data_IF_502840060181
#
_entry.id   IF_502840060181
#
_cell.length_a   1.000
_cell.length_b   1.000
_cell.length_c   1.000
_cell.angle_alpha   90.00
_cell.angle_beta   90.00
_cell.angle_gamma   90.00
#
_symmetry.space_group_name_H-M   'P 1'
#
loop_
_entity.id
_entity.type
_entity.pdbx_description
1 polymer ?
#
# COMPACT_ATOMS: atom_id res chain seq x y z
N UNK A 1 -42.07 -16.23 13.19
CA UNK A 1 -41.07 -16.46 13.36
C UNK A 1 -40.02 -16.45 12.64
N UNK A 2 -40.15 -16.65 11.66
CA UNK A 2 -38.80 -16.43 10.42
C UNK A 2 -38.34 -15.35 10.37
N UNK A 3 -39.07 -13.79 10.71
CA UNK A 3 -38.32 -12.77 10.44
C UNK A 3 -37.60 -12.53 11.81
N UNK A 4 -37.99 -12.91 12.75
CA UNK A 4 -37.21 -12.46 14.24
C UNK A 4 -36.26 -13.96 14.36
N UNK A 5 -35.82 -15.17 13.50
CA UNK A 5 -34.77 -15.75 13.07
C UNK A 5 -33.75 -14.99 11.86
N UNK A 6 -34.32 -14.51 11.12
CA UNK A 6 -33.60 -13.46 10.04
C UNK A 6 -32.96 -12.27 10.84
N UNK A 7 -33.47 -11.82 11.67
CA UNK A 7 -32.62 -10.73 12.76
C UNK A 7 -31.88 -11.04 13.52
N UNK A 8 -32.00 -12.10 13.99
CA UNK A 8 -30.75 -13.00 14.72
C UNK A 8 -29.99 -13.52 14.29
N UNK A 9 -29.89 -14.02 13.12
CA UNK A 9 -29.05 -14.17 12.12
C UNK A 9 -28.22 -12.79 11.42
N UNK A 10 -28.84 -11.84 11.59
CA UNK A 10 -28.59 -10.61 11.00
C UNK A 10 -27.72 -9.96 11.58
N UNK A 11 -28.10 -9.93 13.18
CA UNK A 11 -27.33 -9.27 14.67
C UNK A 11 -26.28 -10.47 14.54
N UNK A 12 -26.49 -11.33 14.60
CA UNK A 12 -25.33 -12.26 14.77
C UNK A 12 -24.09 -12.70 13.52
N UNK A 13 -24.12 -12.27 12.44
CA UNK A 13 -23.37 -12.38 11.35
C UNK A 13 -22.82 -10.61 11.50
N UNK A 14 -23.37 -9.74 11.99
CA UNK A 14 -22.80 -8.28 12.24
C UNK A 14 -22.34 -8.54 13.20
N UNK A 15 -22.50 -9.47 14.85
CA UNK A 15 -21.73 -9.48 16.05
C UNK A 15 -19.96 -9.91 15.22
N UNK A 16 -19.87 -11.19 14.63
CA UNK A 16 -19.06 -11.71 14.18
C UNK A 16 -17.98 -10.74 13.11
N UNK A 17 -18.58 -10.34 12.37
CA UNK A 17 -17.96 -9.41 11.76
C UNK A 17 -17.40 -8.72 12.34
N UNK A 18 -17.96 -7.47 13.62
CA UNK A 18 -17.54 -6.52 13.77
C UNK A 18 -16.32 -7.16 14.56
N UNK A 19 -16.51 -8.25 15.32
CA UNK A 19 -15.41 -8.99 16.24
C UNK A 19 -14.32 -9.44 15.39
N UNK A 20 -14.31 -10.03 14.41
CA UNK A 20 -13.05 -9.63 13.29
C UNK A 20 -12.32 -8.76 12.97
N UNK A 21 -13.39 -7.76 12.44
CA UNK A 21 -12.46 -6.50 11.96
C UNK A 21 -12.39 -5.68 13.21
N UNK A 22 -12.22 -5.65 14.20
CA UNK A 22 -11.77 -5.57 15.35
C UNK A 22 -10.16 -5.71 16.05
N UNK A 23 -10.77 -7.36 15.99
CA UNK A 23 -9.15 -7.75 16.24
C UNK A 23 -8.00 -7.91 14.62
N UNK A 24 -8.96 -7.28 13.39
CA UNK A 24 -7.84 -6.96 11.98
C UNK A 24 -7.49 -5.87 12.87
N UNK A 25 -8.34 -4.64 13.38
CA UNK A 25 -7.69 -3.19 13.35
C UNK A 25 -6.58 -3.36 14.45
N UNK A 26 -6.53 -4.14 15.75
CA UNK A 26 -6.05 -4.35 16.35
C UNK A 26 -4.55 -4.76 16.03
N UNK A 27 -4.68 -5.44 15.79
CA UNK A 27 -3.65 -6.24 14.95
C UNK A 27 -2.69 -5.29 13.74
N UNK A 28 -3.55 -4.80 13.18
CA UNK A 28 -2.99 -3.62 11.99
C UNK A 28 -2.43 -2.59 12.89
N UNK A 29 -3.21 -1.81 13.96
CA UNK A 29 -2.62 -0.79 14.94
C UNK A 29 -1.39 -1.24 15.48
N UNK A 30 -0.83 -2.73 16.24
CA UNK A 30 -0.09 -2.89 17.21
C UNK A 30 1.19 -3.12 15.77
N UNK A 31 1.06 -3.77 14.68
CA UNK A 31 2.35 -4.19 13.54
C UNK A 31 2.28 -2.62 13.04
N UNK A 32 1.49 -1.94 13.04
CA UNK A 32 2.02 -0.52 12.19
C UNK A 32 2.74 0.64 14.11
N UNK A 33 2.15 0.46 14.44
CA UNK A 33 3.02 1.20 16.11
C UNK A 33 4.45 0.39 16.30
N UNK A 34 4.77 -0.91 16.25
CA UNK A 34 5.62 -1.99 16.46
C UNK A 34 6.54 -1.61 15.67
N UNK A 35 6.49 -1.86 14.54
CA UNK A 35 7.44 -1.21 13.41
C UNK A 35 7.72 -0.08 13.19
N UNK A 36 7.07 1.06 13.12
CA UNK A 36 7.56 2.29 13.87
C UNK A 36 8.18 2.67 14.73
N UNK A 37 7.78 1.98 16.10
CA UNK A 37 9.06 2.04 17.26
C UNK A 37 10.24 1.76 16.94
N UNK A 38 10.24 0.44 16.41
CA UNK A 38 11.54 -0.36 15.95
C UNK A 38 11.98 0.45 15.28
N UNK A 39 11.58 0.86 14.36
CA UNK A 39 12.48 2.12 12.82
C UNK A 39 13.22 3.03 13.49
N UNK A 40 12.29 3.33 14.56
CA UNK A 40 12.52 4.86 15.35
C UNK A 40 13.65 4.85 16.12
N UNK A 41 13.78 3.38 16.81
CA UNK A 41 15.11 3.27 17.78
C UNK A 41 16.14 2.71 16.71
N UNK A 42 16.21 1.66 16.14
CA UNK A 42 17.05 1.49 15.25
C UNK A 42 17.70 1.96 13.80
N UNK A 43 16.87 2.70 13.35
CA UNK A 43 16.79 3.57 11.88
C UNK A 43 17.39 5.24 12.30
N UNK A 44 16.50 5.75 13.43
CA UNK A 44 16.16 6.93 14.00
C UNK A 44 14.86 7.38 13.60
N UNK A 45 14.27 8.76 13.45
CA UNK A 45 13.34 9.31 13.60
C UNK A 45 12.99 9.68 11.96
N UNK A 46 14.07 10.22 10.98
CA UNK A 46 14.01 10.38 9.78
C UNK A 46 14.11 9.14 8.71
N UNK A 47 14.24 8.21 8.88
CA UNK A 47 14.45 6.51 8.32
C UNK A 47 13.68 6.79 7.47
N UNK A 48 14.51 5.90 6.21
CA UNK A 48 13.46 5.51 4.93
C UNK A 48 12.41 4.63 5.39
N UNK A 49 12.88 3.75 6.50
CA UNK A 49 12.05 2.87 6.88
C UNK A 49 10.33 3.45 7.74
N UNK A 50 10.56 4.39 8.93
CA UNK A 50 9.57 4.87 8.83
C UNK A 50 9.21 5.60 8.05
N UNK A 51 9.20 6.32 7.15
CA UNK A 51 8.68 6.87 6.20
C UNK A 51 8.01 5.91 5.16
N UNK A 52 8.51 4.89 4.74
CA UNK A 52 8.00 3.85 3.95
C UNK A 52 6.46 3.17 4.91
N UNK A 53 6.64 3.01 6.38
CA UNK A 53 5.75 2.70 7.01
C UNK A 53 4.67 3.37 7.20
N UNK A 54 4.68 4.64 7.38
CA UNK A 54 4.13 5.87 7.14
C UNK A 54 3.01 6.07 5.76
N UNK A 55 4.07 5.43 4.42
CA UNK A 55 3.47 5.40 3.37
C UNK A 55 2.48 4.35 3.30
N UNK A 56 3.06 3.20 3.73
CA UNK A 56 1.77 2.11 3.62
C UNK A 56 0.71 2.43 4.81
N UNK A 57 0.65 2.79 5.34
CA UNK A 57 -0.94 3.37 6.28
C UNK A 57 -1.51 4.18 5.76
N UNK A 58 -0.62 5.21 4.72
CA UNK A 58 -1.49 6.34 3.48
C UNK A 58 -1.98 5.34 2.69
N UNK A 59 -1.39 3.98 2.22
CA UNK A 59 -1.81 3.36 1.05
C UNK A 59 -3.37 2.56 1.58
N UNK A 60 -3.32 2.06 2.95
CA UNK A 60 -3.98 1.44 3.83
C UNK A 60 -5.43 2.24 4.02
N UNK A 61 -4.69 3.62 3.83
CA UNK A 61 -6.06 4.37 4.55
C UNK A 61 -6.95 4.28 3.12
N UNK A 62 -6.12 4.66 1.59
CA UNK A 62 -7.31 4.55 0.36
C UNK A 62 -7.99 3.16 0.46
N UNK A 63 -7.18 1.82 1.03
CA UNK A 63 -8.17 0.94 0.82
C UNK A 63 -9.04 1.12 1.86
N UNK A 64 -9.29 1.49 3.03
CA UNK A 64 -10.09 1.71 3.95
C UNK A 64 -10.92 3.06 3.30
N UNK A 65 -10.50 3.77 2.74
CA UNK A 65 -11.62 4.81 2.52
C UNK A 65 -12.67 4.37 1.18
N UNK A 66 -11.69 4.12 0.10
CA UNK A 66 -12.75 3.00 -0.59
C UNK A 66 -14.15 2.26 -0.45
N UNK A 67 -13.39 1.17 0.33
CA UNK A 67 -15.00 0.12 1.20
C UNK A 67 -15.64 1.42 1.70
N UNK A 68 -15.32 2.48 2.40
CA UNK A 68 -16.61 3.17 2.88
C UNK A 68 -17.15 3.94 2.23
N UNK A 69 -16.47 4.53 0.75
CA UNK A 69 -17.28 5.04 -0.26
C UNK A 69 -18.33 4.48 -0.65
N UNK A 70 -17.55 2.97 -1.23
CA UNK A 70 -18.72 2.22 -1.84
C UNK A 70 -19.68 2.17 -1.31
N UNK A 71 -19.61 1.68 0.10
CA UNK A 71 -20.58 1.57 0.91
C UNK A 71 -21.81 1.93 1.29
N UNK A 72 -21.26 3.50 0.94
CA UNK A 72 -22.05 4.55 1.01
C UNK A 72 -23.09 4.81 -0.32
N UNK A 73 -22.35 4.04 -1.06
CA UNK A 73 -23.58 3.87 -2.84
C UNK A 73 -22.91 4.96 -3.78
N UNK A 74 -21.71 5.24 -3.66
CA UNK A 74 -20.98 6.17 -4.54
C UNK A 74 -20.03 4.75 -5.69
N UNK A 75 -20.57 4.69 -6.82
CA UNK A 75 -19.89 4.01 -7.65
C UNK A 75 -18.72 4.21 -8.42
N UNK A 76 -17.68 4.51 -7.39
CA UNK A 76 -16.45 5.44 -7.80
C UNK A 76 -15.58 4.03 -8.74
N UNK A 77 -16.12 3.45 -9.76
CA UNK A 77 -15.21 2.25 -10.40
C UNK A 77 -13.99 2.71 -10.85
N UNK A 78 -13.65 4.39 -11.25
CA UNK A 78 -12.33 4.99 -10.95
C UNK A 78 -11.08 4.89 -10.32
N UNK A 79 -11.93 4.98 -8.66
CA UNK A 79 -10.99 4.95 -7.73
C UNK A 79 -10.72 3.47 -7.63
N UNK A 80 -11.41 2.73 -7.28
CA UNK A 80 -11.63 1.14 -7.60
C UNK A 80 -11.16 0.43 -8.12
N UNK A 81 -11.00 0.43 -9.84
CA UNK A 81 -10.71 -0.28 -10.83
C UNK A 81 -9.20 -0.36 -10.80
N UNK A 82 -7.90 0.81 -10.47
CA UNK A 82 -6.78 0.47 -10.67
C UNK A 82 -6.09 0.28 -9.12
N UNK A 83 -6.97 -0.16 -7.61
CA UNK A 83 -6.30 -0.45 -6.73
C UNK A 83 -5.57 -2.01 -7.14
N UNK A 84 -4.60 -2.14 -6.64
CA UNK A 84 -3.56 -3.35 -6.36
C UNK A 84 -4.32 -4.37 -5.39
N UNK A 85 -4.16 -5.84 -5.54
CA UNK A 85 -4.64 -6.74 -4.68
C UNK A 85 -6.03 -6.96 -4.55
N UNK A 86 -6.76 -6.08 -5.05
CA UNK A 86 -8.31 -5.88 -4.65
C UNK A 86 -8.90 -5.59 -5.84
N UNK A 87 -9.91 -6.84 -5.88
CA UNK A 87 -11.06 -6.50 -6.84
C UNK A 87 -12.60 -6.21 -6.35
N UNK A 88 -13.37 -5.20 -6.82
CA UNK A 88 -14.79 -5.38 -6.35
C UNK A 88 -16.04 -6.13 -6.93
N UNK A 89 -16.69 -6.91 -6.16
CA UNK A 89 -17.91 -7.68 -7.14
C UNK A 89 -19.00 -7.57 -6.76
N UNK A 90 -19.94 -6.61 -6.48
CA UNK A 90 -21.13 -5.83 -6.45
C UNK A 90 -20.99 -5.52 -4.71
N UNK A 91 -21.36 -6.67 -3.63
CA UNK A 91 -21.38 -5.83 -2.56
C UNK A 91 -20.24 -6.77 -1.70
N UNK A 92 -19.32 -7.26 -2.41
CA UNK A 92 -17.86 -8.02 -1.53
C UNK A 92 -16.65 -7.84 -2.64
N UNK A 93 -15.57 -7.32 -1.45
CA UNK A 93 -14.16 -6.95 -1.95
C UNK A 93 -13.43 -8.54 -1.65
N UNK A 94 -12.94 -8.92 -2.81
CA UNK A 94 -12.30 -9.83 -2.81
C UNK A 94 -10.51 -9.89 -3.04
N UNK A 95 -9.71 -10.12 -2.22
CA UNK A 95 -8.60 -10.02 -1.87
C UNK A 95 -7.37 -11.14 -3.26
N UNK A 96 -7.01 -10.80 -4.40
CA UNK A 96 -6.17 -11.26 -4.78
C UNK A 96 -5.63 -12.49 -4.26
N UNK A 97 -5.91 -13.89 -4.88
CA UNK A 97 -5.21 -14.88 -3.97
C UNK A 97 -3.60 -15.56 -4.34
N UNK A 98 -3.02 -14.46 -3.49
CA UNK A 98 -1.65 -14.50 -4.07
C UNK A 98 -1.12 -16.01 -3.55
N UNK A 99 -1.85 -17.05 -2.87
CA UNK A 99 -0.98 -18.68 -2.42
C UNK A 99 -1.43 -19.09 -3.57
N UNK A 100 -2.41 -19.06 -4.75
CA UNK A 100 -3.23 -19.91 -5.95
C UNK A 100 -2.90 -19.24 -6.86
N UNK A 101 -2.04 -18.03 -6.78
CA UNK A 101 -2.20 -17.45 -8.35
C UNK A 101 -0.59 -17.75 -8.91
N UNK A 102 -0.88 -17.71 -10.23
CA UNK A 102 0.70 -18.46 -10.68
C UNK A 102 1.22 -16.87 -10.90
N UNK A 103 2.58 -17.22 -10.80
CA UNK A 103 3.87 -16.12 -10.85
C UNK A 103 4.13 -15.11 -11.10
N UNK A 104 3.35 -14.67 -12.46
CA UNK A 104 3.57 -13.80 -13.41
C UNK A 104 2.32 -12.46 -12.97
N UNK A 105 1.35 -13.12 -12.52
CA UNK A 105 0.57 -12.52 -12.35
C UNK A 105 0.34 -11.87 -10.55
N UNK A 106 1.19 -12.59 -9.74
CA UNK A 106 1.78 -12.04 -8.75
C UNK A 106 2.33 -11.18 -9.26
N UNK A 107 3.56 -10.80 -9.57
CA UNK A 107 4.33 -9.90 -9.77
C UNK A 107 4.35 -8.75 -10.67
N UNK A 108 2.54 -9.04 -11.24
CA UNK A 108 1.66 -7.70 -12.03
C UNK A 108 1.35 -7.26 -10.91
N UNK A 109 0.52 -7.74 -10.22
CA UNK A 109 0.35 -7.04 -8.70
C UNK A 109 1.30 -6.79 -7.87
N UNK A 110 2.35 -6.76 -7.84
CA UNK A 110 3.52 -6.67 -6.78
C UNK A 110 4.03 -5.00 -7.42
N UNK A 111 4.17 -5.00 -8.75
CA UNK A 111 4.23 -3.91 -10.06
C UNK A 111 3.34 -2.37 -9.68
N UNK A 112 2.55 -3.22 -9.96
CA UNK A 112 1.11 -1.91 -9.50
C UNK A 112 1.30 -1.39 -8.33
N UNK A 113 1.56 -2.24 -7.15
CA UNK A 113 1.17 -2.04 -5.76
C UNK A 113 2.77 -0.92 -6.00
N UNK A 114 4.21 -1.61 -6.48
CA UNK A 114 5.20 -0.65 -6.57
C UNK A 114 5.09 0.80 -7.05
N UNK A 115 4.62 1.20 -7.98
CA UNK A 115 3.95 2.29 -9.13
C UNK A 115 3.25 2.85 -8.38
N UNK A 116 2.30 2.30 -7.59
CA UNK A 116 1.63 3.24 -6.77
C UNK A 116 2.08 3.97 -5.40
N UNK A 117 2.67 3.09 -4.62
CA UNK A 117 3.43 3.33 -3.68
C UNK A 117 4.78 4.58 -3.92
N UNK A 118 5.30 4.28 -5.58
CA UNK A 118 6.55 5.27 -6.08
C UNK A 118 5.48 6.55 -6.33
N UNK A 119 4.53 6.95 -6.61
CA UNK A 119 3.30 7.67 -7.07
C UNK A 119 3.05 8.47 -5.99
N UNK A 120 1.90 7.84 -5.05
CA UNK A 120 2.17 8.16 -3.67
C UNK A 120 3.00 8.84 -2.76
N UNK A 121 4.57 8.40 -3.00
CA UNK A 121 6.03 8.92 -2.28
C UNK A 121 6.64 10.26 -2.83
N UNK A 122 6.15 10.28 -4.32
CA UNK A 122 6.37 11.36 -5.14
C UNK A 122 5.92 12.22 -4.80
N UNK A 123 4.42 12.64 -4.52
CA UNK A 123 3.50 13.59 -4.47
C UNK A 123 4.12 14.22 -2.98
N UNK A 124 4.09 12.89 -2.21
CA UNK A 124 4.57 13.01 -0.67
C UNK A 124 5.79 14.49 -0.22
N UNK A 125 6.49 13.49 -1.56
CA UNK A 125 7.96 14.99 -1.46
C UNK A 125 7.65 15.91 -1.66
N UNK A 126 6.60 16.79 -2.53
CA UNK A 126 6.22 18.21 -3.69
C UNK A 126 5.07 18.85 -2.56
N UNK A 127 4.92 18.29 -1.45
CA UNK A 127 3.68 18.94 -0.69
C UNK A 127 4.91 19.46 0.95
N UNK A 128 4.29 19.85 1.36
CA UNK A 128 5.22 20.56 2.58
C UNK A 128 4.58 19.53 3.62
N UNK A 129 5.17 19.56 4.95
CA UNK A 129 4.87 18.86 6.01
C UNK A 129 3.73 19.32 6.47
N UNK A 130 3.68 20.10 7.23
CA UNK A 130 2.58 21.21 7.68
C UNK A 130 2.96 21.29 9.55
N UNK A 131 2.87 22.47 10.02
CA UNK A 131 3.37 22.63 11.33
C UNK A 131 2.71 21.92 12.27
N UNK A 132 1.26 22.11 11.88
CA UNK A 132 0.18 21.44 13.45
C UNK A 132 -0.66 19.95 12.42
N UNK A 133 -1.41 19.36 13.36
CA UNK A 133 -2.00 18.24 13.51
C UNK A 133 -3.01 18.24 11.50
N UNK A 134 -3.74 19.40 12.11
CA UNK A 134 -4.83 19.55 10.69
C UNK A 134 -4.05 20.03 9.37
N UNK A 135 -2.97 20.81 9.50
CA UNK A 135 -2.43 20.88 8.36
C UNK A 135 -1.87 20.16 7.41
N UNK A 136 -1.23 19.17 8.48
CA UNK A 136 -0.09 18.16 8.27
C UNK A 136 -1.29 17.19 7.84
N UNK A 137 -2.58 16.73 8.09
CA UNK A 137 -3.31 16.27 7.87
C UNK A 137 -4.11 16.46 6.60
N UNK A 138 -4.15 17.23 6.40
CA UNK A 138 -4.62 18.02 5.14
C UNK A 138 -3.89 17.62 3.97
N UNK A 139 -2.68 18.22 4.04
CA UNK A 139 -1.59 18.17 3.01
C UNK A 139 -1.01 16.78 2.37
N UNK A 140 -1.56 15.64 3.60
CA UNK A 140 -1.34 14.32 3.60
C UNK A 140 -2.46 13.89 2.38
N UNK A 141 -3.53 14.31 3.12
CA UNK A 141 -4.40 13.32 1.93
C UNK A 141 -4.64 14.02 0.62
N UNK A 142 -4.69 15.05 0.43
CA UNK A 142 -3.95 15.64 -0.92
C UNK A 142 -3.01 15.15 -1.64
N UNK A 143 -1.62 14.62 -0.66
CA UNK A 143 -0.84 13.78 -1.23
C UNK A 143 -1.32 12.95 -1.99
N UNK A 144 -2.21 11.75 -1.15
CA UNK A 144 -2.20 10.38 -1.57
C UNK A 144 -3.53 10.86 -2.27
N UNK A 145 -4.42 11.96 -2.95
CA UNK A 145 -5.39 12.02 -3.84
C UNK A 145 -4.37 12.09 -5.01
N UNK A 146 -3.69 13.07 -5.04
CA UNK A 146 -2.97 13.09 -6.16
C UNK A 146 -1.88 12.42 -6.82
N UNK A 147 -1.54 11.29 -5.49
CA UNK A 147 -0.93 9.83 -5.72
C UNK A 147 -1.56 9.15 -6.78
N UNK A 148 -3.14 9.24 -6.22
CA UNK A 148 -3.71 8.11 -7.11
C UNK A 148 -4.32 8.49 -8.29
N UNK A 149 -4.53 10.06 -8.60
CA UNK A 149 -4.89 10.85 -9.58
C UNK A 149 -3.53 10.06 -10.80
N UNK A 150 -2.25 10.50 -10.27
CA UNK A 150 -1.24 10.02 -11.21
C UNK A 150 -1.12 8.78 -11.58
N UNK A 151 -1.58 7.42 -10.67
CA UNK A 151 -1.56 5.91 -10.92
C UNK A 151 -2.74 5.50 -11.64
N UNK A 152 -4.19 6.67 -11.19
CA UNK A 152 -4.94 5.83 -12.27
C UNK A 152 -4.11 6.61 -13.67
N UNK A 153 -3.82 7.56 -13.88
CA UNK A 153 -3.50 8.11 -15.01
C UNK A 153 -2.14 7.26 -16.09
N UNK A 154 -1.12 6.76 -14.84
CA UNK A 154 -0.08 5.89 -15.60
C UNK A 154 -0.91 4.48 -15.91
N UNK A 155 -1.83 3.84 -15.13
CA UNK A 155 -2.52 2.58 -15.19
C UNK A 155 -3.11 2.82 -16.44
N UNK A 156 -3.54 3.88 -16.93
CA UNK A 156 -4.84 4.29 -18.06
C UNK A 156 -3.76 3.82 -19.14
N UNK A 157 -2.06 4.99 -19.51
CA UNK A 157 -1.52 4.43 -20.35
C UNK A 157 -0.83 3.06 -20.52
N UNK A 158 -0.70 2.90 -19.34
CA UNK A 158 -0.06 1.38 -19.43
C UNK A 158 -0.64 0.51 -20.17
N UNK A 159 -2.19 0.57 -19.53
CA UNK A 159 -2.86 0.07 -20.36
C UNK A 159 -3.68 -0.09 -21.77
N UNK A 160 -3.40 1.56 -22.28
CA UNK A 160 -3.85 1.56 -23.77
C UNK A 160 -2.17 1.42 -24.58
N UNK A 161 -1.26 1.29 -24.26
CA UNK A 161 -0.25 1.75 -24.80
C UNK A 161 1.12 0.87 -25.30
N UNK A 162 0.92 -0.06 -24.18
CA UNK A 162 1.79 -1.03 -23.97
C UNK A 162 0.87 -2.69 -24.31
N UNK A 163 1.47 -3.63 -25.23
CA UNK A 163 1.05 -4.72 -25.47
C UNK A 163 0.85 -5.55 -24.60
N UNK A 164 -0.33 -6.57 -24.49
CA UNK A 164 -0.50 -7.38 -23.61
C UNK A 164 0.69 -8.61 -22.96
N UNK A 165 1.52 -8.79 -24.59
CA UNK A 165 2.61 -9.80 -24.18
C UNK A 165 3.52 -8.99 -23.48
N UNK A 166 3.94 -8.00 -23.82
CA UNK A 166 5.17 -6.98 -22.82
C UNK A 166 4.31 -6.87 -21.28
N UNK A 167 3.03 -6.71 -21.25
CA UNK A 167 2.37 -6.49 -19.68
C UNK A 167 2.67 -7.47 -18.91
N UNK A 168 2.60 -9.03 -20.02
CA UNK A 168 2.86 -10.24 -18.66
C UNK A 168 4.03 -10.40 -18.18
N UNK A 169 5.24 -10.05 -19.25
CA UNK A 169 7.05 -10.19 -18.63
C UNK A 169 7.26 -9.03 -17.71
N UNK A 170 7.07 -7.74 -18.40
CA UNK A 170 7.75 -6.86 -17.78
C UNK A 170 7.38 -6.63 -16.33
N UNK A 171 6.62 -6.79 -15.50
CA UNK A 171 6.58 -7.15 -14.33
C UNK A 171 7.85 -7.98 -13.50
N UNK A 172 7.95 -9.24 -13.97
CA UNK A 172 8.86 -10.31 -13.64
C UNK A 172 10.21 -9.76 -13.83
N UNK A 173 10.19 -8.95 -15.04
CA UNK A 173 11.69 -8.33 -15.50
C UNK A 173 12.01 -7.33 -14.44
N UNK A 174 10.95 -6.29 -14.44
CA UNK A 174 11.23 -4.80 -13.69
C UNK A 174 11.56 -5.19 -12.13
N UNK A 175 10.66 -6.37 -11.47
CA UNK A 175 10.99 -7.05 -10.10
C UNK A 175 12.38 -7.47 -10.24
N UNK A 176 12.42 -8.07 -11.00
CA UNK A 176 14.05 -8.89 -11.09
C UNK A 176 15.16 -7.59 -11.30
N UNK A 177 15.54 -6.80 -11.52
CA UNK A 177 16.38 -5.65 -12.10
C UNK A 177 16.05 -4.92 -10.72
N UNK A 178 14.56 -5.01 -10.32
CA UNK A 178 15.08 -4.09 -8.69
C UNK A 178 15.56 -4.46 -7.47
N UNK A 179 15.24 -5.45 -7.56
CA UNK A 179 15.56 -6.76 -6.35
C UNK A 179 17.58 -6.22 -6.42
N UNK A 180 17.89 -7.01 -7.90
CA UNK A 180 19.22 -6.41 -7.90
C UNK A 180 20.13 -5.52 -7.32
N UNK A 181 19.06 -4.31 -7.81
CA UNK A 181 19.70 -2.80 -7.89
C UNK A 181 19.55 -2.44 -6.20
N UNK A 182 18.47 -3.02 -5.36
CA UNK A 182 18.61 -3.19 -3.79
C UNK A 182 19.49 -3.54 -3.36
N UNK A 183 19.67 -5.13 -3.24
CA UNK A 183 20.92 -6.05 -3.20
C UNK A 183 22.37 -5.18 -2.99
N UNK A 184 23.16 -5.23 -4.50
CA UNK A 184 23.49 -3.99 -4.72
C UNK A 184 23.98 -3.15 -3.70
N UNK A 185 22.66 -2.05 -3.25
CA UNK A 185 22.64 -0.98 -2.76
C UNK A 185 22.93 -1.13 -1.56
N UNK A 186 22.74 -2.20 -1.00
CA UNK A 186 22.64 -2.48 0.56
C UNK A 186 23.92 -3.25 0.78
N UNK A 187 24.99 -3.82 -0.29
CA UNK A 187 26.44 -3.64 -0.07
C UNK A 187 27.27 -2.66 0.17
N UNK A 188 26.57 -1.07 0.32
CA UNK A 188 27.06 0.17 0.01
C UNK A 188 28.15 0.45 0.16
N UNK A 189 29.12 -0.13 1.12
CA UNK A 189 30.92 -0.08 1.30
C UNK A 189 32.02 -0.68 0.64
N UNK A 190 31.40 -2.16 0.10
CA UNK A 190 32.82 -2.91 -0.22
C UNK A 190 32.22 -2.77 -1.93
N UNK A 191 31.06 -2.50 -2.35
CA UNK A 191 30.96 -2.86 -3.78
C UNK A 191 31.02 -1.13 -4.59
N UNK A 192 30.71 0.38 -3.73
CA UNK A 192 30.82 1.18 -4.62
C UNK A 192 32.09 1.38 -4.50
N UNK A 193 33.24 1.05 -4.09
CA UNK A 193 34.62 1.14 -4.34
C UNK A 193 35.09 0.04 -5.72
N UNK A 194 34.23 -1.16 -5.91
CA UNK A 194 34.63 -2.16 -6.78
C UNK A 194 34.20 -1.48 -8.14
N UNK A 195 32.72 -1.01 -8.05
CA UNK A 195 32.31 -1.26 -9.18
C UNK A 195 32.20 -0.19 -10.55
N UNK A 196 32.68 1.70 -9.79
CA UNK A 196 33.05 2.35 -10.56
C UNK A 196 34.29 2.46 -10.87
N UNK A 197 34.68 1.23 -10.81
CA UNK A 197 36.10 1.28 -11.29
C UNK A 197 36.13 0.48 -12.91
N UNK A 198 35.38 -0.58 -12.41
CA UNK A 198 34.44 -1.72 -13.63
C UNK A 198 33.56 -1.26 -14.62
N UNK A 199 32.56 -1.15 -14.12
CA UNK A 199 31.75 -0.36 -14.93
C UNK A 199 30.97 1.12 -15.00
N UNK A 200 30.64 1.58 -15.92
CA UNK A 200 30.72 3.05 -15.53
C UNK A 200 29.22 2.85 -15.73
N UNK A 201 28.00 1.73 -16.55
CA UNK A 201 26.51 1.65 -16.45
C UNK A 201 26.07 1.40 -15.18
N UNK A 202 27.14 0.62 -14.67
CA UNK A 202 26.55 0.11 -12.80
C UNK A 202 26.68 1.28 -12.04
N UNK A 203 27.59 2.09 -12.05
CA UNK A 203 27.64 3.32 -11.45
C UNK A 203 26.85 4.19 -11.77
N UNK A 204 26.31 4.55 -13.01
CA UNK A 204 24.94 5.01 -12.93
C UNK A 204 23.66 5.06 -12.85
N UNK A 205 23.61 3.40 -12.28
CA UNK A 205 22.25 3.05 -11.78
C UNK A 205 22.59 2.81 -10.64
N UNK A 206 23.59 3.10 -9.57
CA UNK A 206 23.78 3.38 -8.54
C UNK A 206 23.94 4.74 -7.89
N UNK A 207 23.96 5.54 -8.69
CA UNK A 207 24.23 6.83 -8.70
C UNK A 207 22.36 7.51 -8.70
N UNK A 208 22.34 7.00 -9.79
CA UNK A 208 20.53 7.07 -9.88
C UNK A 208 19.89 7.04 -8.72
N UNK A 209 19.58 4.96 -7.99
CA UNK A 209 18.89 4.98 -7.47
C UNK A 209 19.42 5.79 -5.82
N UNK A 210 20.28 5.99 -5.40
CA UNK A 210 20.86 6.59 -4.36
C UNK A 210 21.32 7.95 -4.28
N UNK A 211 21.22 8.59 -5.25
CA UNK A 211 22.20 10.20 -5.39
C UNK A 211 20.41 11.00 -5.56
N UNK A 212 19.68 10.54 -6.46
CA UNK A 212 18.20 11.22 -6.75
C UNK A 212 17.53 11.14 -6.01
N UNK A 213 16.62 11.92 -5.96
CA UNK A 213 15.27 12.12 -5.35
C UNK A 213 14.11 11.03 -5.75
N UNK A 214 14.45 10.47 -6.87
CA UNK A 214 13.59 9.34 -7.70
C UNK A 214 14.25 8.02 -7.19
N UNK A 215 15.54 7.99 -7.35
CA UNK A 215 15.96 6.75 -6.77
C UNK A 215 15.45 6.38 -4.90
N UNK A 216 15.30 7.66 -4.35
CA UNK A 216 15.23 7.68 -2.90
C UNK A 216 13.78 7.51 -2.79
N UNK A 217 13.02 7.55 -3.73
CA UNK A 217 11.57 7.52 -3.50
C UNK A 217 11.42 5.31 -4.07
N UNK A 218 11.84 5.22 -5.06
CA UNK A 218 11.66 3.77 -5.58
C UNK A 218 12.43 3.42 -3.95
N UNK A 219 13.61 3.62 -4.07
CA UNK A 219 13.75 2.28 -2.41
C UNK A 219 12.58 2.39 -1.71
N UNK A 220 12.04 3.54 -1.26
CA UNK A 220 10.58 4.17 0.01
C UNK A 220 9.62 3.34 -0.61
N UNK A 221 9.24 3.17 -1.82
CA UNK A 221 8.47 2.54 -2.35
C UNK A 221 8.45 0.77 -2.36
N UNK A 222 9.61 0.23 -3.10
CA UNK A 222 10.03 -1.15 -2.83
C UNK A 222 9.67 -1.75 -1.09
N UNK A 223 10.05 -1.11 -0.20
CA UNK A 223 9.87 -1.70 1.23
C UNK A 223 8.62 -1.39 1.83
N UNK A 224 7.81 0.02 0.85
CA UNK A 224 6.23 -0.26 1.31
C UNK A 224 5.44 -1.26 0.57
N UNK A 225 5.67 -1.82 -0.50
CA UNK A 225 5.24 -2.60 -1.31
C UNK A 225 5.43 -4.11 -0.24
N UNK A 226 6.70 -3.81 -0.25
CA UNK A 226 7.03 -5.79 0.53
C UNK A 226 6.22 -5.45 2.08
N UNK A 227 5.89 -4.39 2.80
CA UNK A 227 5.34 -4.74 3.40
C UNK A 227 3.80 -5.02 3.40
N UNK A 228 3.26 -4.41 2.05
CA UNK A 228 1.86 -4.18 1.91
C UNK A 228 1.31 -5.43 1.05
N UNK A 229 2.28 -6.54 0.21
CA UNK A 229 2.35 -7.63 -0.15
C UNK A 229 2.15 -8.46 1.06
N UNK A 230 3.51 -8.16 2.46
CA UNK A 230 3.53 -9.27 3.12
C UNK A 230 2.15 -9.24 4.10
N UNK A 231 1.52 -8.10 4.59
CA UNK A 231 0.33 -7.96 5.03
C UNK A 231 -0.79 -9.16 4.12
N UNK A 232 -0.66 -8.57 2.94
CA UNK A 232 -1.83 -9.28 2.05
C UNK A 232 -1.40 -10.84 2.21
N UNK A 233 -0.23 -11.30 2.02
CA UNK A 233 -0.08 -12.69 2.07
C UNK A 233 -0.10 -13.05 3.82
N UNK A 234 -0.58 -12.50 4.31
CA UNK A 234 -0.71 -12.84 6.05
C UNK A 234 -2.27 -13.04 5.97
N UNK A 235 -3.11 -11.91 5.37
CA UNK A 235 -4.41 -12.46 5.20
C UNK A 235 -4.95 -13.49 4.59
N UNK A 236 -3.97 -13.95 4.05
CA UNK A 236 -4.41 -14.94 2.85
C UNK A 236 -3.77 -15.90 3.51
N UNK A 237 -3.00 -16.39 4.47
CA UNK A 237 -2.50 -17.09 5.57
C UNK A 237 -3.95 -17.63 6.61
N UNK A 238 -3.98 -16.01 6.93
CA UNK A 238 -5.72 -16.88 7.58
C UNK A 238 -7.06 -16.69 7.32
N UNK A 239 -7.07 -16.63 5.96
CA UNK A 239 -7.99 -16.91 4.82
C UNK A 239 -9.18 -16.09 4.76
N UNK A 240 -8.76 -14.90 5.07
CA UNK A 240 -9.49 -13.04 4.62
C UNK A 240 -9.29 -13.27 3.86
N UNK A 241 -10.09 -13.59 3.42
CA UNK A 241 -9.98 -13.65 0.85
C UNK A 241 -11.48 -12.68 1.27
N UNK A 242 -12.69 -12.84 1.44
CA UNK A 242 -13.24 -12.08 1.15
C UNK A 242 -13.52 -11.10 2.45
N UNK A 243 -14.58 -9.56 2.29
CA UNK A 243 -14.62 -8.91 2.56
C UNK A 243 -15.87 -7.84 2.14
N UNK A 244 -17.19 -8.01 3.11
CA UNK A 244 -18.27 -7.41 2.87
C UNK A 244 -18.16 -5.60 2.99
N UNK A 245 -18.52 -5.41 1.69
CA UNK A 245 -18.88 -3.79 1.79
C UNK A 245 -20.31 -3.23 1.82
N UNK A 246 -21.21 -4.73 2.25
CA UNK A 246 -22.62 -3.71 2.37
C UNK A 246 -23.16 -2.72 2.87
N UNK A 247 -23.85 -1.94 2.74
CA UNK A 247 -24.68 -0.52 3.40
C UNK A 247 -24.57 -0.66 4.49
N UNK A 248 -24.64 -2.17 5.20
CA UNK A 248 -25.23 -2.05 6.16
C UNK A 248 -23.91 -1.92 7.45
N UNK A 249 -22.80 -2.82 7.02
CA UNK A 249 -21.45 -2.59 7.67
C UNK A 249 -20.82 -1.34 7.97
N UNK A 250 -21.36 -0.27 6.94
CA UNK A 250 -20.74 1.11 6.65
C UNK A 250 -20.27 1.94 8.10
N UNK A 251 -21.14 1.33 8.82
CA UNK A 251 -20.71 1.89 10.28
C UNK A 251 -19.42 1.41 11.43
N UNK A 252 -19.10 0.23 10.85
CA UNK A 252 -18.16 -0.69 11.40
C UNK A 252 -16.76 -0.51 10.92
N UNK A 253 -16.91 -0.13 9.80
CA UNK A 253 -15.83 0.69 9.10
C UNK A 253 -15.22 1.85 9.19
N UNK A 254 -16.08 3.11 9.43
CA UNK A 254 -15.62 4.45 10.16
C UNK A 254 -14.73 4.26 11.13
N UNK A 255 -14.69 3.74 11.85
CA UNK A 255 -13.93 3.44 13.25
C UNK A 255 -12.50 3.17 12.43
N UNK A 256 -12.24 2.45 11.49
CA UNK A 256 -10.98 2.03 10.69
C UNK A 256 -10.27 2.84 10.12
N UNK A 257 -10.90 3.67 9.28
CA UNK A 257 -10.59 4.96 8.73
C UNK A 257 -10.20 5.80 9.32
N UNK A 258 -10.66 6.13 10.80
CA UNK A 258 -10.42 6.93 11.82
C UNK A 258 -8.59 6.45 12.24
N UNK A 259 -8.91 5.12 12.63
CA UNK A 259 -8.13 4.71 13.03
C UNK A 259 -6.48 4.43 12.28
N UNK A 260 -7.11 4.32 10.90
CA UNK A 260 -5.34 4.72 10.09
C UNK A 260 -5.20 6.48 10.20
N UNK A 261 -5.98 7.13 10.15
CA UNK A 261 -5.81 8.22 10.12
C UNK A 261 -4.96 8.74 11.10
N UNK A 262 -5.45 8.16 12.63
CA UNK A 262 -4.36 8.39 13.93
C UNK A 262 -3.49 7.81 13.85
N UNK A 263 -2.86 6.58 13.45
CA UNK A 263 -1.85 5.68 13.07
C UNK A 263 -0.66 6.80 12.38
N UNK A 264 -1.52 6.79 11.05
CA UNK A 264 -0.78 7.82 10.25
C UNK A 264 -0.14 9.16 10.50
N UNK A 265 -0.48 9.56 11.51
CA UNK A 265 -0.33 11.23 11.76
C UNK A 265 1.25 10.25 13.08
N UNK A 266 0.68 9.66 14.24
CA UNK A 266 1.79 8.58 14.96
C UNK A 266 3.10 8.51 14.02
N UNK A 267 2.59 7.74 12.80
CA UNK A 267 3.39 7.26 12.24
C UNK A 267 4.69 8.03 11.64
N UNK A 268 4.09 9.02 11.16
CA UNK A 268 4.37 9.89 9.76
C UNK A 268 4.85 11.09 10.64
N UNK A 269 4.78 11.44 11.68
CA UNK A 269 4.99 12.59 12.33
C UNK A 269 5.89 12.58 13.31
N UNK A 270 5.05 11.85 14.64
CA UNK A 270 5.65 11.94 16.20
C UNK A 270 7.02 10.64 16.24
N UNK A 271 6.40 9.32 15.60
CA UNK A 271 8.01 8.51 15.51
C UNK A 271 8.92 8.76 13.96
#
# INVERSE_FOLDING_TARGET
>A
MESLLNQVKALLSDKAALHSLVITALFLAAGCLGLGLIGRFVFGKKSVFNQSVSSAIGILFIYAATIVIHSCGLDLKFLVSPLPFVSISGDTLSLFPILQSDFKLICGEVLNLLILAFLVNLANSWLPTGKNLFTWLFLRVISIVLGMAMYAIANYLLNSFIPIDIRLWAPVILLGVLVLLLLLGGLKVIVAALLITINPLIGGLYTFFFATIAGKMISKAALTTLLLTGLVCLLAYFSIAVISISSSILLCYIPLVILMLILWYIVGKLL
#
